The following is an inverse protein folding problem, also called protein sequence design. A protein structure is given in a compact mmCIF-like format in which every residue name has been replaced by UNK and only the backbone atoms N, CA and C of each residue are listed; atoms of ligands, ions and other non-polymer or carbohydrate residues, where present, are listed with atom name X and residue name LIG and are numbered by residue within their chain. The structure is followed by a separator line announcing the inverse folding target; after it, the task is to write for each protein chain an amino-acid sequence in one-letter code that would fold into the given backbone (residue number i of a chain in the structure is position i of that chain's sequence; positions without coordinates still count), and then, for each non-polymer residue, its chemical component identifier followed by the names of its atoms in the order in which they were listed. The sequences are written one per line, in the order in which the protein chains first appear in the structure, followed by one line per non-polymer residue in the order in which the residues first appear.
data_IF_302743854846
#
_entry.id   IF_302743854846
#
_cell.length_a   1.000
_cell.length_b   1.000
_cell.length_c   1.000
_cell.angle_alpha   90.00
_cell.angle_beta   90.00
_cell.angle_gamma   90.00
#
_symmetry.space_group_name_H-M   'P 1'
#
loop_
_entity.id
_entity.type
_entity.pdbx_description
1 polymer ?
#
# COMPACT_ATOMS: atom_id res chain seq x y z
N UNK A 1 -2.77 22.06 -1.51
CA UNK A 1 -3.62 21.24 -1.18
C UNK A 1 -4.15 20.52 -2.66
N UNK A 2 -3.40 19.03 -2.71
CA UNK A 2 -3.89 18.45 -4.05
C UNK A 2 -3.51 16.65 -3.67
N UNK A 3 -3.26 16.55 -2.65
CA UNK A 3 -3.39 15.04 -1.83
C UNK A 3 -4.50 14.59 -1.87
N UNK A 4 -5.99 15.02 -1.88
CA UNK A 4 -7.42 14.55 -1.42
C UNK A 4 -7.86 13.51 -2.54
N UNK A 5 -7.82 13.82 -3.85
CA UNK A 5 -8.05 12.88 -5.43
C UNK A 5 -7.13 11.67 -5.34
N UNK A 6 -5.57 12.17 -5.23
CA UNK A 6 -4.79 11.03 -5.20
C UNK A 6 -5.06 9.62 -4.25
N UNK A 7 -5.21 9.90 -2.79
CA UNK A 7 -5.67 9.32 -2.08
C UNK A 7 -6.65 8.62 -2.34
N UNK A 8 -7.80 9.30 -2.49
CA UNK A 8 -9.02 8.63 -2.86
C UNK A 8 -8.88 7.54 -4.29
N UNK A 9 -8.39 8.23 -5.12
CA UNK A 9 -8.02 6.76 -6.28
C UNK A 9 -6.83 5.93 -5.97
N UNK A 10 -6.13 6.03 -5.02
CA UNK A 10 -5.68 4.63 -4.80
C UNK A 10 -6.09 3.85 -3.44
N UNK A 11 -6.98 4.32 -2.50
CA UNK A 11 -7.92 3.56 -1.74
C UNK A 11 -8.27 2.86 -2.26
N UNK A 12 -9.40 3.28 -3.45
CA UNK A 12 -10.39 2.75 -4.19
C UNK A 12 -9.95 1.62 -5.36
N UNK A 13 -8.99 2.13 -5.50
CA UNK A 13 -7.74 1.03 -6.55
C UNK A 13 -7.44 -0.28 -6.14
N UNK A 14 -6.98 -0.35 -4.48
CA UNK A 14 -7.06 -1.42 -4.01
C UNK A 14 -7.91 -1.88 -3.61
N UNK A 15 -9.23 -1.43 -3.02
CA UNK A 15 -10.32 -1.70 -2.45
C UNK A 15 -10.93 -2.89 -3.76
N UNK A 16 -10.88 -1.96 -4.95
CA UNK A 16 -11.50 -2.74 -5.73
C UNK A 16 -10.29 -3.94 -6.33
N UNK A 17 -9.02 -4.33 -6.43
CA UNK A 17 -8.28 -5.45 -6.47
C UNK A 17 -8.22 -6.06 -4.94
N UNK A 18 -9.19 -6.19 -4.23
CA UNK A 18 -9.19 -7.02 -3.24
C UNK A 18 -8.14 -6.84 -1.80
N UNK A 19 -7.63 -5.69 -2.00
CA UNK A 19 -6.46 -5.39 -0.86
C UNK A 19 -8.02 -4.78 0.25
N UNK A 20 -7.19 -5.09 1.86
CA UNK A 20 -8.06 -4.87 2.86
C UNK A 20 -6.96 -3.57 3.43
N UNK A 21 -7.77 -2.16 4.46
CA UNK A 21 -6.90 -1.55 4.67
C UNK A 21 -7.09 -2.14 6.53
N UNK A 22 -6.21 -2.20 7.08
CA UNK A 22 -5.78 -3.24 8.58
C UNK A 22 -5.77 -2.19 9.26
N UNK A 23 -4.92 -0.83 8.74
CA UNK A 23 -4.71 0.17 9.96
C UNK A 23 -4.80 1.69 9.42
N UNK A 24 -4.82 2.51 10.04
CA UNK A 24 -5.14 4.10 9.16
C UNK A 24 -4.78 4.69 10.70
N UNK A 25 -3.87 5.96 10.42
CA UNK A 25 -3.57 7.37 10.98
C UNK A 25 -3.20 8.58 10.69
N UNK A 26 -3.09 9.25 11.27
CA UNK A 26 -2.68 10.71 10.55
C UNK A 26 -0.96 10.34 9.42
N UNK A 27 -0.43 9.34 10.38
CA UNK A 27 1.02 9.18 9.84
C UNK A 27 0.93 8.47 8.13
N UNK A 28 -0.02 7.61 7.62
CA UNK A 28 -0.43 6.78 7.36
C UNK A 28 -1.38 5.79 7.42
N UNK A 29 -1.13 4.54 6.25
CA UNK A 29 -2.27 3.86 6.37
C UNK A 29 -1.47 2.64 5.92
N UNK A 30 -2.14 1.31 6.16
CA UNK A 30 -1.70 -0.31 6.32
C UNK A 30 -2.62 -0.73 5.60
N UNK A 31 -2.42 -1.83 4.30
CA UNK A 31 -3.38 -2.39 3.15
C UNK A 31 -3.08 -3.94 3.58
N UNK A 32 -3.60 -4.62 3.69
CA UNK A 32 -3.03 -6.37 3.66
C UNK A 32 -3.84 -7.02 2.06
N UNK A 33 -3.52 -8.17 1.02
CA UNK A 33 -3.89 -9.13 0.21
C UNK A 33 -3.36 -9.92 0.23
N UNK A 34 -4.59 -11.31 0.16
CA UNK A 34 -4.37 -12.67 0.50
C UNK A 34 -3.91 -13.07 1.77
N UNK A 35 -4.19 -12.26 2.57
CA UNK A 35 -4.52 -12.31 4.31
C UNK A 35 -4.94 -13.77 4.28
N UNK A 36 -4.34 -14.71 4.32
CA UNK A 36 -4.51 -16.27 4.92
C UNK A 36 -3.84 -15.93 6.53
N UNK A 37 -4.74 -16.03 7.25
CA UNK A 37 -3.93 -15.76 8.73
C UNK A 37 -3.42 -17.33 8.84
N UNK A 38 -3.05 -18.02 8.40
CA UNK A 38 -2.55 -19.56 8.98
C UNK A 38 -1.11 -19.46 8.33
N UNK A 39 -1.01 -18.83 7.18
CA UNK A 39 0.84 -19.01 6.42
C UNK A 39 1.50 -18.10 6.27
N UNK A 40 1.55 -16.85 6.82
CA UNK A 40 1.71 -15.68 6.69
C UNK A 40 2.03 -15.45 5.07
N UNK A 41 1.48 -15.82 4.44
CA UNK A 41 1.89 -15.55 2.62
C UNK A 41 0.74 -14.45 2.13
N UNK A 42 0.92 -13.38 2.65
CA UNK A 42 0.09 -12.12 2.45
C UNK A 42 0.80 -11.35 1.89
N UNK A 43 0.35 -10.10 1.39
CA UNK A 43 1.14 -9.12 0.74
C UNK A 43 0.40 -7.89 1.59
N UNK A 44 1.56 -6.81 2.09
CA UNK A 44 1.36 -6.21 2.57
C UNK A 44 2.09 -4.29 2.29
N UNK A 45 1.23 -3.44 2.03
CA UNK A 45 1.65 -2.20 1.83
C UNK A 45 0.92 -1.25 2.89
N UNK A 46 2.70 -0.59 3.54
CA UNK A 46 2.14 0.77 4.39
C UNK A 46 2.63 1.74 3.13
N UNK A 47 1.23 2.96 3.80
CA UNK A 47 1.61 3.96 2.92
C UNK A 47 1.75 5.34 3.73
N UNK A 48 2.64 5.42 4.11
CA UNK A 48 3.69 6.82 4.90
C UNK A 48 3.45 8.09 4.91
N UNK A 49 2.36 9.16 5.17
CA UNK A 49 2.13 10.56 4.64
C UNK A 49 2.99 11.18 4.98
N UNK A 50 3.58 12.12 4.04
CA UNK A 50 4.42 13.20 4.50
C UNK A 50 4.23 14.48 4.54
N UNK A 51 3.94 15.53 5.60
CA UNK A 51 3.28 17.12 5.22
C UNK A 51 4.17 17.70 3.91
N UNK A 52 4.84 17.74 3.58
CA UNK A 52 5.75 17.97 2.05
C UNK A 52 4.74 17.37 0.60
N UNK A 53 4.07 16.64 0.97
CA UNK A 53 2.99 16.03 0.13
C UNK A 53 4.26 14.86 -0.77
N UNK A 54 5.10 14.29 -0.11
CA UNK A 54 6.37 13.38 -1.12
C UNK A 54 5.25 12.08 -0.20
N UNK A 55 4.78 11.78 -0.52
CA UNK A 55 3.68 10.23 0.24
C UNK A 55 4.66 9.25 -0.32
N UNK A 56 5.71 8.31 0.70
CA UNK A 56 5.81 7.00 -0.24
C UNK A 56 5.02 5.74 0.65
N UNK A 57 5.64 4.74 -0.16
CA UNK A 57 5.00 3.14 -0.15
C UNK A 57 6.17 2.45 0.12
N UNK A 58 5.97 1.38 1.48
CA UNK A 58 6.67 0.45 1.18
C UNK A 58 5.89 -0.49 0.90
N UNK A 59 6.27 -2.12 0.14
CA UNK A 59 5.75 -3.05 -0.34
C UNK A 59 6.50 -4.44 0.26
N UNK A 60 5.91 -5.19 1.18
CA UNK A 60 6.35 -6.47 2.19
C UNK A 60 5.65 -7.83 1.60
N UNK A 61 6.25 -8.89 1.03
CA UNK A 61 5.55 -10.06 1.59
C UNK A 61 5.75 -10.97 2.66
N UNK A 62 4.96 -10.88 3.57
CA UNK A 62 4.54 -10.99 5.15
C UNK A 62 4.85 -9.56 5.65
N UNK A 63 5.52 -10.05 6.65
CA UNK A 63 5.53 -8.54 7.68
C UNK A 63 6.29 -7.37 7.19
N UNK A 64 6.06 -6.55 7.67
CA UNK A 64 6.31 -5.18 8.43
C UNK A 64 7.83 -5.37 8.94
N UNK A 65 8.04 -6.32 9.81
CA UNK A 65 9.77 -6.35 10.01
C UNK A 65 10.78 -6.65 9.43
N UNK A 66 10.51 -6.98 8.20
CA UNK A 66 10.99 -7.47 7.32
C UNK A 66 11.84 -6.26 6.59
N UNK A 67 12.36 -6.56 5.80
CA UNK A 67 13.35 -5.47 4.65
C UNK A 67 11.83 -5.13 3.46
N UNK A 68 11.59 -4.00 3.36
CA UNK A 68 10.52 -3.93 1.94
C UNK A 68 11.22 -4.83 0.40
N UNK A 69 10.20 -5.49 -0.01
CA UNK A 69 10.63 -5.67 -1.22
C UNK A 69 10.84 -5.06 -2.32
N UNK A 70 9.89 -3.74 -1.90
CA UNK A 70 10.01 -2.17 -2.78
C UNK A 70 9.70 -1.02 -2.15
N UNK A 71 10.03 -0.11 -2.36
CA UNK A 71 9.55 1.52 -1.72
C UNK A 71 9.83 2.13 -3.06
N UNK A 72 8.47 3.02 -2.91
CA UNK A 72 8.20 3.89 -4.14
C UNK A 72 7.39 5.11 -3.67
N UNK A 73 7.33 5.89 -4.21
CA UNK A 73 5.90 7.42 -4.36
C UNK A 73 4.99 7.42 -4.70
N UNK A 74 4.02 7.39 -3.74
CA UNK A 74 2.38 6.74 -3.55
C UNK A 74 2.35 7.26 -5.43
N UNK A 75 2.37 7.98 -6.25
CA UNK A 75 2.55 8.31 -7.43
C UNK A 75 2.83 7.57 -8.56
N UNK A 76 3.85 6.50 -8.24
CA UNK A 76 4.47 5.34 -9.03
C UNK A 76 3.95 4.16 -7.76
N UNK A 77 2.97 4.11 -7.07
CA UNK A 77 2.39 2.82 -6.39
C UNK A 77 1.84 2.00 -7.74
N UNK A 78 0.97 2.76 -8.60
CA UNK A 78 0.29 2.00 -9.33
C UNK A 78 0.63 0.80 -10.24
N UNK A 79 1.77 1.45 -11.32
CA UNK A 79 2.46 0.82 -12.28
C UNK A 79 3.91 -0.52 -11.10
N UNK A 80 4.13 -0.12 -9.57
CA UNK A 80 4.67 -1.34 -8.69
C UNK A 80 3.90 -2.28 -8.74
N UNK A 81 2.10 -1.91 -8.08
CA UNK A 81 2.05 -2.82 -8.21
C UNK A 81 1.22 -3.74 -9.38
N UNK A 82 1.26 -3.15 -9.99
CA UNK A 82 0.88 -3.70 -11.42
C UNK A 82 1.81 -5.09 -12.22
N UNK A 83 3.18 -4.59 -11.66
CA UNK A 83 4.57 -5.22 -12.26
C UNK A 83 4.49 -6.61 -11.67
N UNK A 84 4.33 -6.27 -10.22
CA UNK A 84 4.34 -7.66 -9.48
C UNK A 84 2.68 -8.30 -9.53
N UNK A 85 1.83 -7.85 -10.21
CA UNK A 85 0.79 -8.97 -10.44
C UNK A 85 -0.64 -8.43 -9.35
N UNK A 86 -0.16 -7.31 -8.46
CA UNK A 86 -0.92 -7.34 -7.31
C UNK A 86 -2.28 -6.64 -7.72
N UNK A 87 -2.60 -5.90 -8.77
CA UNK A 87 -3.63 -5.29 -9.17
C UNK A 87 -3.66 -5.37 -10.40
N UNK A 88 -4.93 -5.25 -11.11
CA UNK A 88 -5.51 -5.54 -12.32
C UNK A 88 -5.34 -4.76 -13.40
#
# INVERSE_FOLDING_TARGET
MAAPALFTRIEKLLLENGWEKTWEDPGGQRWEKDSDAHYWRYWQLTINFMPDGNHYCKLYYGSSLKEPETTCHLRSLRPVLKHRRLIR
#
